data_IF_789005179991
#
_entry.id   IF_789005179991
#
_cell.length_a   1.000
_cell.length_b   1.000
_cell.length_c   1.000
_cell.angle_alpha   90.00
_cell.angle_beta   90.00
_cell.angle_gamma   90.00
#
_symmetry.space_group_name_H-M   'P 1'
#
loop_
_entity.id
_entity.type
_entity.pdbx_description
1 polymer ?
#
# COMPACT_ATOMS: atom_id res chain seq x y z
N UNK A 1 10.34 44.03 26.28
CA UNK A 1 9.83 42.31 25.49
C UNK A 1 10.85 41.00 25.91
N UNK A 2 10.20 40.22 26.48
CA UNK A 2 11.02 39.04 27.60
C UNK A 2 11.64 38.17 26.54
N UNK A 3 12.99 37.70 26.05
CA UNK A 3 13.70 37.13 25.95
C UNK A 3 13.16 35.47 25.75
N UNK A 4 12.14 35.03 27.10
CA UNK A 4 11.39 34.13 27.18
C UNK A 4 10.29 33.95 26.14
N UNK A 5 9.58 34.95 26.31
CA UNK A 5 8.47 35.19 25.18
C UNK A 5 8.62 34.70 23.75
N UNK A 6 9.97 35.12 22.90
CA UNK A 6 10.13 35.02 21.68
C UNK A 6 10.65 33.69 21.45
N UNK A 7 11.30 32.62 22.55
CA UNK A 7 11.12 31.28 22.39
C UNK A 7 9.92 30.52 22.19
N UNK A 8 8.92 31.05 23.48
CA UNK A 8 7.72 30.67 23.64
C UNK A 8 6.87 30.50 21.82
N UNK A 9 6.89 31.73 21.53
CA UNK A 9 6.53 32.25 20.24
C UNK A 9 7.25 31.02 19.31
N UNK A 10 8.43 31.04 19.18
CA UNK A 10 9.37 30.25 18.40
C UNK A 10 8.87 28.78 18.40
N UNK A 11 8.88 28.52 19.71
CA UNK A 11 8.51 26.65 19.66
C UNK A 11 7.25 26.43 19.06
N UNK A 12 5.70 27.46 19.40
CA UNK A 12 4.44 26.81 19.02
C UNK A 12 4.62 26.83 17.76
N UNK A 13 5.56 27.91 16.63
CA UNK A 13 5.45 28.00 15.40
C UNK A 13 5.96 26.92 14.84
N UNK A 14 6.76 26.15 15.71
CA UNK A 14 7.47 24.84 15.11
C UNK A 14 6.31 23.88 15.29
N UNK A 15 5.49 23.70 16.72
CA UNK A 15 4.68 22.59 17.42
C UNK A 15 3.87 22.84 15.91
N UNK A 16 3.24 24.01 15.49
CA UNK A 16 2.23 24.01 14.69
C UNK A 16 2.33 23.35 13.21
N UNK A 17 3.57 23.94 12.84
CA UNK A 17 3.83 23.15 11.58
C UNK A 17 4.40 21.25 11.24
N UNK A 18 4.66 20.83 12.64
CA UNK A 18 5.09 19.50 12.64
C UNK A 18 3.66 18.93 13.45
N UNK A 19 2.42 19.65 13.40
CA UNK A 19 1.07 18.80 13.53
C UNK A 19 0.47 18.93 12.02
N UNK A 20 0.71 19.82 11.36
CA UNK A 20 -0.22 19.69 9.98
C UNK A 20 0.62 18.93 9.22
N UNK A 21 2.42 18.23 9.49
CA UNK A 21 2.83 17.83 8.87
C UNK A 21 2.38 16.17 9.25
N UNK A 22 2.29 15.85 10.58
CA UNK A 22 2.10 14.12 10.88
C UNK A 22 0.68 14.21 10.30
N UNK A 23 -0.63 15.42 10.77
CA UNK A 23 -1.68 14.62 9.81
C UNK A 23 -1.98 14.47 8.25
N UNK A 24 -1.63 15.50 7.55
CA UNK A 24 -0.46 15.79 5.88
C UNK A 24 -0.29 14.13 5.73
N UNK A 25 0.69 13.44 6.77
CA UNK A 25 1.60 12.18 6.22
C UNK A 25 0.64 11.06 6.91
N UNK A 26 -0.43 11.34 7.80
CA UNK A 26 -1.42 10.07 8.30
C UNK A 26 -2.58 9.92 6.95
N UNK A 27 -2.80 10.95 6.01
CA UNK A 27 -3.66 11.22 4.75
C UNK A 27 -3.05 10.15 3.78
N UNK A 28 -1.23 10.24 3.56
CA UNK A 28 -1.07 9.47 2.70
C UNK A 28 -0.61 8.27 2.95
N UNK A 29 -0.31 8.07 4.40
CA UNK A 29 0.28 6.40 4.81
C UNK A 29 -0.80 5.59 4.89
N UNK A 30 -2.48 5.99 5.28
CA UNK A 30 -3.65 5.60 5.20
C UNK A 30 -3.57 5.07 3.76
N UNK A 31 -3.65 5.98 2.40
CA UNK A 31 -4.30 6.09 1.22
C UNK A 31 -2.55 5.19 0.85
N UNK A 32 -1.56 4.86 0.96
CA UNK A 32 -0.86 3.91 0.66
C UNK A 32 -0.99 2.80 1.04
N UNK A 33 -1.10 2.25 2.14
CA UNK A 33 -1.55 1.36 2.90
C UNK A 33 -2.64 0.54 1.69
N UNK A 34 -3.96 1.01 1.65
CA UNK A 34 -4.74 1.03 1.03
C UNK A 34 -4.51 0.04 -0.33
N UNK A 35 -3.83 1.15 -1.17
CA UNK A 35 -3.06 0.76 -2.48
C UNK A 35 -2.77 -0.27 -2.46
N UNK A 36 -2.01 -0.48 -1.37
CA UNK A 36 -0.81 -1.61 -1.07
C UNK A 36 -1.88 -3.24 -1.17
N UNK A 37 -2.71 -3.08 -0.46
CA UNK A 37 -3.91 -3.95 0.09
C UNK A 37 -5.01 -4.16 -1.46
N UNK A 38 -5.00 -3.44 -1.78
CA UNK A 38 -6.17 -3.52 -2.59
C UNK A 38 -5.35 -4.23 -4.18
N UNK A 39 -4.12 -3.74 -4.46
CA UNK A 39 -2.75 -4.18 -5.67
C UNK A 39 -3.00 -5.96 -5.06
N UNK A 40 -2.37 -6.51 -3.91
CA UNK A 40 -2.68 -7.43 -3.45
C UNK A 40 -3.53 -8.35 -3.73
N UNK A 41 -4.69 -8.05 -3.38
CA UNK A 41 -6.03 -7.97 -3.13
C UNK A 41 -6.87 -8.50 -4.54
N UNK A 42 -6.50 -7.64 -5.30
CA UNK A 42 -7.18 -7.62 -6.98
C UNK A 42 -6.23 -8.61 -7.57
N UNK A 43 -4.75 -8.89 -7.45
CA UNK A 43 -3.83 -9.76 -8.13
C UNK A 43 -4.38 -11.14 -7.74
N UNK A 44 -4.72 -11.44 -6.37
CA UNK A 44 -5.16 -12.40 -6.02
C UNK A 44 -6.55 -13.14 -6.50
N UNK A 45 -7.49 -11.71 -6.37
CA UNK A 45 -8.63 -12.32 -6.67
C UNK A 45 -9.07 -13.04 -8.54
N UNK A 46 -7.87 -11.80 -9.40
CA UNK A 46 -7.98 -11.92 -10.69
C UNK A 46 -7.42 -13.27 -10.91
N UNK A 47 -6.70 -13.83 -10.54
CA UNK A 47 -5.60 -15.49 -10.70
C UNK A 47 -6.17 -16.14 -10.25
N UNK A 48 -7.53 -16.39 -9.10
CA UNK A 48 -8.05 -17.40 -8.54
C UNK A 48 -9.52 -17.38 -9.94
N UNK A 49 -9.82 -16.38 -9.87
CA UNK A 49 -10.71 -16.38 -11.16
C UNK A 49 -10.66 -16.99 -11.92
N UNK A 50 -9.89 -16.68 -12.63
CA UNK A 50 -8.98 -16.68 -13.85
C UNK A 50 -8.63 -18.22 -13.77
N UNK A 51 -8.07 -19.32 -12.70
CA UNK A 51 -8.00 -20.15 -12.51
C UNK A 51 -9.11 -21.27 -12.58
N UNK A 52 -10.37 -20.94 -11.67
CA UNK A 52 -11.23 -21.36 -11.41
C UNK A 52 -12.07 -21.54 -12.88
N UNK A 53 -12.41 -20.56 -13.83
CA UNK A 53 -12.63 -20.82 -15.30
C UNK A 53 -11.96 -21.96 -15.96
N UNK A 54 -10.45 -21.73 -16.39
CA UNK A 54 -9.59 -22.89 -16.61
C UNK A 54 -9.89 -24.30 -15.29
N UNK A 55 -10.19 -24.40 -14.53
CA UNK A 55 -10.41 -25.74 -13.89
C UNK A 55 -11.76 -26.55 -14.13
N UNK A 56 -12.65 -25.18 -14.78
CA UNK A 56 -13.99 -25.24 -15.29
C UNK A 56 -14.35 -26.09 -16.31
N UNK A 57 -12.77 -25.21 -17.16
CA UNK A 57 -13.37 -25.20 -19.07
C UNK A 57 -12.59 -26.89 -19.00
N UNK A 58 -11.34 -27.34 -18.45
CA UNK A 58 -10.46 -28.17 -18.57
C UNK A 58 -11.15 -29.46 -17.91
N UNK A 59 -12.20 -29.40 -17.46
CA UNK A 59 -12.81 -30.46 -16.43
C UNK A 59 -11.99 -31.26 -15.12
N UNK A 60 -10.74 -29.73 -14.72
CA UNK A 60 -9.61 -30.52 -13.52
C UNK A 60 -10.37 -30.10 -12.11
N UNK A 61 -9.74 -30.99 -11.21
CA UNK A 61 -9.89 -30.47 -9.61
C UNK A 61 -8.87 -28.90 -9.91
N UNK A 62 -9.10 -28.51 -8.68
CA UNK A 62 -9.12 -27.00 -8.24
C UNK A 62 -7.20 -26.76 -8.65
N UNK A 63 -6.70 -27.55 -9.30
CA UNK A 63 -5.15 -27.64 -9.62
C UNK A 63 -4.64 -26.13 -10.32
N UNK A 64 -5.41 -25.57 -11.05
CA UNK A 64 -5.26 -23.94 -11.72
C UNK A 64 -5.16 -23.42 -11.11
N UNK A 65 -6.62 -23.14 -10.27
CA UNK A 65 -6.71 -22.36 -9.01
C UNK A 65 -5.85 -22.17 -7.93
N UNK A 66 -5.17 -23.50 -7.34
CA UNK A 66 -4.02 -23.47 -6.57
C UNK A 66 -2.84 -22.98 -7.03
N UNK A 67 -2.42 -22.97 -8.60
CA UNK A 67 -1.19 -22.90 -9.30
C UNK A 67 -1.40 -21.13 -9.64
N UNK A 68 -2.13 -20.85 -10.17
CA UNK A 68 -2.80 -19.31 -10.14
C UNK A 68 -2.64 -18.87 -8.71
N UNK A 69 -3.08 -19.22 -7.87
CA UNK A 69 -3.54 -18.51 -6.58
C UNK A 69 -2.32 -18.02 -6.38
N UNK A 70 -0.86 -19.15 -5.95
CA UNK A 70 0.59 -18.74 -5.79
C UNK A 70 0.98 -18.16 -6.40
N UNK A 71 0.92 -17.99 -7.62
CA UNK A 71 1.15 -17.08 -8.99
C UNK A 71 0.73 -15.81 -8.57
N UNK A 72 -0.65 -15.39 -8.27
CA UNK A 72 -1.30 -14.59 -7.94
C UNK A 72 -0.68 -13.32 -6.77
N UNK A 73 -0.31 -14.49 -5.51
CA UNK A 73 0.49 -13.43 -4.69
C UNK A 73 1.96 -12.97 -5.26
N UNK A 74 2.72 -13.91 -5.82
CA UNK A 74 3.61 -13.69 -5.95
C UNK A 74 4.17 -12.03 -7.15
N UNK A 75 2.89 -12.28 -7.92
CA UNK A 75 3.10 -11.42 -8.66
C UNK A 75 2.22 -9.83 -7.96
N UNK A 76 1.34 -10.19 -6.94
CA UNK A 76 0.67 -8.96 -6.07
C UNK A 76 2.00 -8.38 -5.63
N UNK A 77 2.83 -9.52 -4.67
CA UNK A 77 4.23 -9.09 -4.04
C UNK A 77 5.27 -8.45 -4.47
N UNK A 78 5.40 -8.47 -5.87
CA UNK A 78 6.65 -7.90 -6.63
C UNK A 78 5.78 -6.75 -6.81
N UNK A 79 4.54 -6.53 -7.17
CA UNK A 79 3.93 -5.01 -7.91
C UNK A 79 4.24 -4.05 -6.75
N UNK A 80 4.02 -4.70 -5.12
CA UNK A 80 4.29 -3.63 -4.24
C UNK A 80 5.91 -3.28 -4.24
N UNK A 81 6.63 -4.34 -4.06
CA UNK A 81 7.98 -3.96 -4.12
C UNK A 81 8.31 -2.92 -5.03
N UNK A 82 8.17 -3.38 -6.67
CA UNK A 82 7.78 -2.62 -6.89
C UNK A 82 7.75 -0.81 -7.36
N UNK A 83 6.87 -0.67 -6.78
CA UNK A 83 5.90 0.67 -6.20
C UNK A 83 6.83 1.33 -5.50
N UNK A 84 7.24 0.32 -4.22
CA UNK A 84 8.35 0.71 -3.16
C UNK A 84 9.86 1.21 -3.43
N UNK A 85 10.07 0.67 -4.51
CA UNK A 85 11.23 0.91 -5.15
C UNK A 85 10.94 2.34 -5.42
N UNK A 86 9.92 2.71 -6.48
CA UNK A 86 9.92 3.85 -7.57
C UNK A 86 9.84 4.79 -5.99
N UNK A 87 8.56 4.79 -5.16
CA UNK A 87 9.04 6.04 -4.46
C UNK A 87 10.28 6.56 -3.64
N UNK A 88 10.99 5.68 -3.82
CA UNK A 88 12.54 5.43 -2.75
C UNK A 88 13.43 5.74 -4.35
N UNK A 89 13.80 6.08 -5.55
CA UNK A 89 14.20 6.57 -6.33
C UNK A 89 13.69 7.78 -7.06
N UNK A 90 12.88 8.51 -6.51
CA UNK A 90 12.52 10.06 -6.71
C UNK A 90 12.47 11.34 -5.83
#
# INVERSE_FOLDING_TARGET
MSEFDDLKKKIELTKNKNKINLSKNNNNILGLAFRISTELVAAVFVATFIGYYLDKWLGTKPIFIIILFIVGIAAGIFNVVRSAKMINKG
#
